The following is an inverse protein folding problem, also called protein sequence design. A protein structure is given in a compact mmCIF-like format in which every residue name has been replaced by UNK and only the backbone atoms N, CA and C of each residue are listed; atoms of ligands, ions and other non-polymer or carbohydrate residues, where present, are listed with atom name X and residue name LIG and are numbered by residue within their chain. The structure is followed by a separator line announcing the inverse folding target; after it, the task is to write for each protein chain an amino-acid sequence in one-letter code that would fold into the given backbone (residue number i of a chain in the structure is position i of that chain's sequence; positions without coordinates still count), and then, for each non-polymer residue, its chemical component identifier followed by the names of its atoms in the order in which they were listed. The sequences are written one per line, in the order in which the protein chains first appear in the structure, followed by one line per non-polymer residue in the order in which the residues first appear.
data_IF_839018206849
#
_entry.id   IF_839018206849
#
_cell.length_a   1.000
_cell.length_b   1.000
_cell.length_c   1.000
_cell.angle_alpha   90.00
_cell.angle_beta   90.00
_cell.angle_gamma   90.00
#
_symmetry.space_group_name_H-M   'P 1'
#
loop_
_entity.id
_entity.type
_entity.pdbx_description
1 polymer ?
#
# COMPACT_ATOMS: atom_id res chain seq x y z
N UNK A 1 17.53 40.29 -5.61
CA UNK A 1 17.48 38.62 -5.21
C UNK A 1 16.86 37.81 -4.55
N UNK A 2 16.02 36.84 -4.76
CA UNK A 2 14.80 35.93 -4.04
C UNK A 2 15.75 35.01 -3.37
N UNK A 3 16.03 35.03 -2.25
CA UNK A 3 16.93 33.90 -1.49
C UNK A 3 15.98 32.80 -1.22
N UNK A 4 16.30 31.75 -2.09
CA UNK A 4 16.10 30.51 -1.88
C UNK A 4 16.03 29.97 -0.30
N UNK A 5 15.03 30.49 0.35
CA UNK A 5 14.70 29.65 1.75
C UNK A 5 14.22 28.09 1.53
N UNK A 6 15.13 27.29 1.86
CA UNK A 6 14.69 25.75 1.87
C UNK A 6 14.33 25.20 3.22
N UNK A 7 12.44 25.15 2.71
CA UNK A 7 12.08 24.67 3.92
C UNK A 7 12.78 23.22 4.42
N UNK A 8 13.21 23.40 5.19
CA UNK A 8 13.13 21.05 5.80
C UNK A 8 11.58 20.85 5.75
N UNK A 9 11.26 20.09 5.58
CA UNK A 9 10.58 19.61 6.18
C UNK A 9 10.90 18.87 7.58
N UNK A 10 10.16 18.50 8.37
CA UNK A 10 9.84 18.10 9.40
C UNK A 10 9.97 16.74 9.79
N UNK A 11 10.37 15.75 9.98
CA UNK A 11 10.47 14.27 9.96
C UNK A 11 8.77 13.42 10.08
N UNK A 12 8.23 14.48 10.42
CA UNK A 12 6.45 14.45 10.50
C UNK A 12 6.04 14.26 8.81
N UNK A 13 6.03 15.44 8.33
CA UNK A 13 6.00 15.79 7.01
C UNK A 13 6.95 14.85 5.53
N UNK A 14 7.89 14.51 5.99
CA UNK A 14 8.94 13.97 5.47
C UNK A 14 7.99 12.33 5.32
N UNK A 15 7.73 11.67 6.39
CA UNK A 15 7.01 10.41 6.91
C UNK A 15 5.42 10.35 5.91
N UNK A 16 4.83 11.53 6.38
CA UNK A 16 3.70 11.79 5.28
C UNK A 16 3.62 11.61 3.78
N UNK A 17 4.81 12.41 3.10
CA UNK A 17 5.23 12.42 2.27
C UNK A 17 5.01 11.26 1.41
N UNK A 18 6.18 10.27 2.05
CA UNK A 18 6.69 8.85 1.95
C UNK A 18 5.42 8.16 1.77
N UNK A 19 4.23 7.99 2.78
CA UNK A 19 3.12 7.08 2.83
C UNK A 19 2.11 7.52 1.39
N UNK A 20 2.17 9.34 1.36
CA UNK A 20 1.25 9.78 -0.36
C UNK A 20 2.10 8.64 -0.98
N UNK A 21 3.22 9.21 -1.53
CA UNK A 21 3.99 8.17 -2.92
C UNK A 21 3.42 7.48 -2.89
N UNK A 22 3.49 5.89 -1.50
CA UNK A 22 3.24 4.66 -2.02
C UNK A 22 1.62 4.35 -1.66
N UNK A 23 0.68 5.17 -0.98
CA UNK A 23 -0.36 5.11 -1.51
C UNK A 23 -0.75 5.33 -2.72
N UNK A 24 -0.55 6.36 -3.66
CA UNK A 24 -0.58 6.57 -4.95
C UNK A 24 -0.15 6.11 -5.63
N UNK A 25 1.25 5.24 -5.63
CA UNK A 25 1.70 4.45 -6.54
C UNK A 25 0.99 3.26 -6.48
N UNK A 26 0.51 2.49 -5.91
CA UNK A 26 -0.20 1.21 -5.70
C UNK A 26 -1.10 1.32 -5.52
N UNK A 27 -2.28 2.58 -5.73
CA UNK A 27 -3.66 3.19 -5.81
C UNK A 27 -4.16 1.95 -6.45
N UNK A 28 -4.01 2.09 -7.56
CA UNK A 28 -4.38 1.26 -8.76
C UNK A 28 -4.81 -0.27 -8.54
N UNK A 29 -4.02 -0.80 -7.67
CA UNK A 29 -4.15 -2.11 -7.06
C UNK A 29 -6.18 -2.16 -6.31
N UNK A 30 -6.52 -1.08 -6.23
CA UNK A 30 -7.42 -1.01 -5.43
C UNK A 30 -8.70 -1.73 -6.76
N UNK A 31 -8.45 -1.08 -7.55
CA UNK A 31 -9.48 -1.27 -9.05
C UNK A 31 -8.97 -2.32 -10.20
N UNK A 32 -8.41 -3.38 -9.67
CA UNK A 32 -8.10 -4.47 -9.91
C UNK A 32 -9.13 -5.29 -10.33
N UNK A 33 -9.38 -5.63 -11.72
CA UNK A 33 -11.14 -7.20 -11.65
C UNK A 33 -10.22 -8.38 -12.04
N UNK A 34 -11.15 -9.44 -11.71
CA UNK A 34 -10.40 -10.54 -12.30
C UNK A 34 -10.52 -10.51 -14.09
N UNK A 35 -9.41 -10.72 -14.74
CA UNK A 35 -9.25 -10.69 -15.96
C UNK A 35 -8.28 -9.58 -16.22
N UNK A 36 -8.11 -8.98 -15.42
CA UNK A 36 -7.41 -7.51 -15.70
C UNK A 36 -5.79 -7.89 -15.40
N UNK A 37 -5.31 -7.20 -16.67
CA UNK A 37 -3.62 -7.25 -16.54
C UNK A 37 -2.96 -6.12 -15.74
N UNK A 38 -2.03 -5.86 -15.47
CA UNK A 38 -1.66 -4.89 -15.18
C UNK A 38 0.28 -4.59 -15.92
N UNK A 39 0.57 -3.26 -16.59
CA UNK A 39 1.63 -2.98 -16.68
C UNK A 39 2.26 -1.71 -16.35
N UNK A 40 3.52 -1.12 -16.76
CA UNK A 40 4.36 -0.03 -16.21
C UNK A 40 4.52 0.87 -16.99
N UNK A 41 4.28 1.99 -17.09
CA UNK A 41 4.63 3.29 -18.13
C UNK A 41 6.26 3.62 -17.26
N UNK A 42 6.96 4.26 -18.30
CA UNK A 42 7.99 4.39 -18.49
C UNK A 42 8.55 5.59 -17.29
N UNK A 43 7.48 6.13 -17.01
CA UNK A 43 7.68 7.08 -15.90
C UNK A 43 7.92 6.63 -14.68
N UNK A 44 7.04 5.01 -14.66
CA UNK A 44 7.15 4.47 -13.38
C UNK A 44 5.78 4.14 -12.85
N UNK A 45 4.71 4.98 -13.23
CA UNK A 45 3.24 4.94 -12.95
C UNK A 45 2.44 3.17 -13.36
N UNK A 46 1.93 2.74 -13.02
CA UNK A 46 0.91 1.52 -13.01
C UNK A 46 -0.19 1.87 -14.08
N UNK A 47 -0.31 1.04 -15.02
CA UNK A 47 -1.70 0.72 -15.90
C UNK A 47 -2.69 0.11 -15.80
N UNK A 48 -3.45 -0.36 -15.85
CA UNK A 48 -4.57 -1.60 -15.67
C UNK A 48 -5.11 -2.02 -17.24
N UNK A 49 -5.02 -2.84 -17.75
CA UNK A 49 -4.95 -3.35 -19.01
C UNK A 49 -6.27 -4.38 -18.91
N UNK A 50 -7.81 -3.50 -19.50
CA UNK A 50 -8.70 -4.30 -18.63
C UNK A 50 -8.93 -5.85 -19.67
N UNK A 51 -9.67 -6.94 -19.08
CA UNK A 51 -9.77 -8.46 -20.19
C UNK A 51 -10.49 -8.06 -21.29
N UNK A 52 -10.04 -8.20 -22.63
CA UNK A 52 -10.69 -8.15 -24.06
C UNK A 52 -9.94 -8.47 -24.62
N UNK A 53 -10.39 -7.99 -26.14
CA UNK A 53 -9.15 -8.53 -27.17
C UNK A 53 -8.16 -7.50 -27.68
N UNK A 54 -8.53 -6.23 -27.24
CA UNK A 54 -7.71 -5.12 -26.83
C UNK A 54 -6.10 -5.76 -26.34
N UNK A 55 -6.17 -6.51 -25.59
CA UNK A 55 -5.24 -7.17 -24.26
C UNK A 55 -4.21 -7.66 -24.64
N UNK A 56 -4.39 -8.43 -25.34
CA UNK A 56 -3.24 -8.84 -26.28
C UNK A 56 -2.28 -8.47 -27.35
N UNK A 57 -3.04 -7.44 -28.25
CA UNK A 57 -2.62 -6.64 -28.98
C UNK A 57 -1.99 -5.57 -28.11
N UNK A 58 -2.28 -5.13 -27.04
CA UNK A 58 -1.59 -3.75 -25.88
C UNK A 58 0.19 -4.54 -25.72
N UNK A 59 -0.38 -5.67 -25.39
CA UNK A 59 1.07 -6.53 -24.36
C UNK A 59 1.60 -6.26 -25.44
N UNK A 60 1.38 -6.77 -26.77
CA UNK A 60 2.54 -7.09 -28.25
C UNK A 60 3.50 -5.92 -28.45
N UNK A 61 2.21 -4.34 -28.44
CA UNK A 61 2.88 -3.62 -28.63
C UNK A 61 3.93 -2.63 -27.63
N UNK A 62 3.73 -2.96 -26.14
CA UNK A 62 4.30 -2.37 -24.86
C UNK A 62 5.54 -3.47 -24.97
N UNK A 63 6.14 -4.77 -25.52
CA UNK A 63 6.89 -6.05 -24.97
C UNK A 63 6.62 -6.17 -23.72
N UNK A 64 5.57 -5.73 -23.07
CA UNK A 64 5.04 -6.54 -21.68
C UNK A 64 5.02 -7.69 -21.74
N UNK A 65 6.05 -8.45 -21.02
CA UNK A 65 6.04 -9.85 -20.80
C UNK A 65 5.71 -10.19 -19.52
N UNK A 66 5.03 -11.22 -18.97
CA UNK A 66 4.78 -11.84 -17.62
C UNK A 66 5.97 -11.59 -16.28
N UNK A 67 7.11 -11.66 -17.33
CA UNK A 67 8.64 -11.40 -16.46
C UNK A 67 8.97 -9.85 -16.20
N UNK A 68 8.25 -9.22 -16.44
CA UNK A 68 8.65 -7.53 -16.37
C UNK A 68 7.30 -7.26 -15.37
N UNK A 69 6.43 -7.53 -15.51
CA UNK A 69 4.75 -7.74 -14.66
C UNK A 69 5.35 -7.73 -12.79
N UNK A 70 6.26 -9.49 -13.29
CA UNK A 70 6.69 -9.96 -12.03
C UNK A 70 8.01 -8.91 -11.19
N UNK A 71 8.87 -8.14 -12.44
CA UNK A 71 9.65 -7.46 -11.54
C UNK A 71 9.11 -6.38 -11.17
N UNK A 72 8.39 -5.68 -11.56
CA UNK A 72 7.80 -4.11 -11.30
C UNK A 72 6.79 -4.67 -9.95
N UNK A 73 6.19 -5.93 -9.08
CA UNK A 73 5.90 -6.05 -8.78
C UNK A 73 6.83 -6.40 -7.25
N UNK A 74 8.19 -7.59 -7.31
CA UNK A 74 9.04 -7.81 -6.58
C UNK A 74 9.38 -6.47 -6.20
N UNK A 75 9.82 -5.43 -6.58
CA UNK A 75 10.66 -4.55 -6.84
C UNK A 75 9.80 -3.19 -5.55
N UNK A 76 8.45 -2.75 -6.55
CA UNK A 76 7.50 -1.82 -5.60
C UNK A 76 7.12 -2.58 -4.63
N UNK A 77 6.93 -3.66 -4.16
CA UNK A 77 6.23 -3.95 -2.96
C UNK A 77 7.36 -4.18 -2.27
N UNK A 78 8.67 -5.07 -2.39
CA UNK A 78 9.75 -4.86 -1.68
C UNK A 78 9.99 -3.58 -0.67
N UNK A 79 10.15 -2.07 -1.67
CA UNK A 79 10.07 -0.93 -1.35
C UNK A 79 8.99 -0.77 -0.07
N UNK A 80 8.13 -0.76 -0.18
CA UNK A 80 6.33 -0.70 0.22
C UNK A 80 6.98 -1.72 1.40
N UNK A 81 7.09 -2.79 1.54
CA UNK A 81 7.44 -3.53 2.89
C UNK A 81 8.41 -3.25 3.80
N UNK A 82 9.78 -2.70 3.26
CA UNK A 82 10.36 -2.04 4.22
C UNK A 82 10.02 -0.63 4.55
N UNK A 83 9.15 -0.11 3.95
CA UNK A 83 8.54 1.39 4.53
C UNK A 83 7.75 0.76 5.55
N UNK A 84 6.68 -0.06 5.19
CA UNK A 84 6.11 -0.26 6.23
C UNK A 84 6.55 -0.72 7.78
N UNK A 85 8.15 -1.80 7.78
CA UNK A 85 8.66 -1.94 8.52
C UNK A 85 9.16 -0.86 9.43
N UNK A 86 9.66 0.00 9.00
CA UNK A 86 10.61 1.01 9.24
C UNK A 86 9.44 2.14 9.93
N UNK A 87 8.06 2.31 9.59
CA UNK A 87 6.75 2.94 9.89
C UNK A 87 6.79 2.07 11.28
N UNK A 88 6.53 0.84 11.28
CA UNK A 88 5.88 0.11 12.36
C UNK A 88 6.84 0.09 14.08
N UNK A 89 8.51 0.50 13.66
CA UNK A 89 8.97 1.27 14.60
C UNK A 89 8.83 1.77 15.35
N UNK A 90 8.39 2.87 14.71
CA UNK A 90 7.93 4.32 15.08
C UNK A 90 6.54 4.49 15.78
N UNK A 91 5.75 3.69 15.63
CA UNK A 91 4.21 3.48 16.26
C UNK A 91 3.89 3.40 17.86
N UNK A 92 5.44 3.93 18.75
CA UNK A 92 4.74 3.96 19.96
C UNK A 92 5.65 5.54 20.30
N UNK A 93 6.14 6.22 19.26
CA UNK A 93 6.35 7.40 19.47
C UNK A 93 5.34 8.47 20.21
N UNK A 94 4.71 8.73 19.09
CA UNK A 94 3.35 9.46 19.45
C UNK A 94 2.36 9.37 18.53
N UNK A 95 1.00 9.83 18.49
CA UNK A 95 -0.10 9.31 18.08
C UNK A 95 -0.03 9.76 16.29
N UNK A 96 0.34 10.66 15.68
CA UNK A 96 0.79 10.79 14.32
C UNK A 96 1.24 9.35 13.66
N UNK A 97 2.93 8.55 13.92
CA UNK A 97 2.67 7.44 13.61
C UNK A 97 1.75 6.48 14.15
N UNK A 98 0.71 6.40 14.82
CA UNK A 98 -0.51 5.54 14.68
C UNK A 98 -1.57 6.29 14.03
N UNK A 99 -1.69 7.16 13.86
CA UNK A 99 -2.53 7.57 12.46
C UNK A 99 -2.28 6.92 11.00
N UNK A 100 -1.13 7.00 10.84
CA UNK A 100 -0.15 6.43 9.92
C UNK A 100 -0.40 5.15 9.41
N UNK A 101 -0.01 4.47 10.61
CA UNK A 101 -0.26 2.73 10.61
C UNK A 101 -1.87 2.85 10.01
N UNK A 102 -2.86 3.60 11.02
CA UNK A 102 -3.82 3.13 10.66
C UNK A 102 -4.82 3.38 9.21
N UNK A 103 -3.89 4.38 8.60
CA UNK A 103 -4.18 4.50 7.41
C UNK A 103 -3.50 3.67 6.35
N UNK A 104 -2.01 3.60 6.72
CA UNK A 104 -1.73 2.20 6.14
C UNK A 104 -2.07 0.83 6.05
N UNK A 105 -2.98 0.43 7.16
CA UNK A 105 -3.99 -1.01 7.43
C UNK A 105 -5.22 -0.48 6.28
N UNK A 106 -5.66 0.80 6.38
CA UNK A 106 -6.73 0.81 5.30
C UNK A 106 -6.10 0.47 4.28
N UNK A 107 -5.70 1.12 3.67
CA UNK A 107 -4.92 1.10 2.18
C UNK A 107 -4.69 -0.61 2.04
N UNK A 108 -3.88 -1.15 2.79
CA UNK A 108 -3.59 -2.24 2.55
C UNK A 108 -5.00 -3.28 2.44
N UNK A 109 -5.55 -3.20 3.14
CA UNK A 109 -7.08 -3.91 3.07
C UNK A 109 -7.98 -3.71 1.81
N UNK A 110 -7.97 -2.12 0.89
CA UNK A 110 -8.08 -2.44 0.02
C UNK A 110 -7.35 -2.48 -1.18
N UNK A 111 -5.59 -2.91 -1.35
CA UNK A 111 -5.41 -3.40 -1.96
C UNK A 111 -5.25 -4.95 -2.26
N UNK A 112 -5.55 -5.49 -1.15
CA UNK A 112 -4.95 -6.75 -1.01
C UNK A 112 -6.61 -7.84 -1.82
N UNK A 113 -7.64 -7.17 -1.92
CA UNK A 113 -8.95 -7.67 -2.89
C UNK A 113 -8.40 -7.61 -4.09
N UNK A 114 -7.43 -6.56 -4.52
CA UNK A 114 -7.31 -6.48 -6.22
C UNK A 114 -6.03 -7.02 -5.96
N UNK A 115 -4.84 -8.07 -5.72
CA UNK A 115 -3.88 -8.75 -5.45
C UNK A 115 -4.84 -10.00 -5.60
N UNK A 116 -5.74 -10.31 -5.01
CA UNK A 116 -6.57 -11.66 -5.32
C UNK A 116 -6.90 -11.68 -6.84
N UNK A 117 -7.54 -10.58 -6.82
CA UNK A 117 -7.93 -10.66 -8.68
C UNK A 117 -7.13 -10.99 -9.66
N UNK A 118 -5.84 -10.22 -9.14
CA UNK A 118 -4.11 -10.15 -10.00
C UNK A 118 -3.85 -11.99 -10.43
N UNK A 119 -3.60 -12.29 -8.84
CA UNK A 119 -3.48 -13.89 -8.63
C UNK A 119 -4.51 -14.53 -9.54
N UNK A 120 -5.87 -14.46 -9.42
CA UNK A 120 -6.18 -14.98 -10.01
C UNK A 120 -6.24 -14.91 -11.94
N UNK A 121 -6.31 -13.70 -12.51
CA UNK A 121 -5.55 -13.32 -13.70
C UNK A 121 -4.60 -14.10 -14.16
N UNK A 122 -3.73 -14.33 -13.41
CA UNK A 122 -2.24 -15.25 -13.68
C UNK A 122 -2.40 -16.77 -12.80
N UNK A 123 -3.88 -17.15 -12.88
CA UNK A 123 -3.41 -18.49 -12.60
C UNK A 123 -2.74 -19.56 -13.19
N UNK A 124 -2.56 -19.36 -14.52
CA UNK A 124 -2.09 -20.40 -15.47
C UNK A 124 -0.38 -20.46 -14.90
N UNK A 125 0.05 -19.12 -14.18
CA UNK A 125 1.45 -18.68 -14.04
C UNK A 125 2.38 -18.92 -12.81
N UNK A 126 2.54 -20.09 -12.34
CA UNK A 126 3.12 -20.57 -10.81
C UNK A 126 3.95 -19.20 -10.48
N UNK A 127 5.03 -19.01 -11.17
CA UNK A 127 5.81 -18.09 -10.90
C UNK A 127 5.57 -16.87 -10.60
N UNK A 128 4.11 -16.39 -11.44
CA UNK A 128 3.02 -15.05 -10.60
C UNK A 128 2.65 -15.42 -9.80
N UNK A 129 1.74 -15.89 -9.76
CA UNK A 129 0.58 -17.13 -8.70
C UNK A 129 1.68 -16.63 -7.16
N UNK A 130 3.06 -17.65 -7.09
CA UNK A 130 3.60 -17.45 -5.79
C UNK A 130 4.21 -16.09 -5.58
N UNK A 131 4.51 -14.78 -6.26
CA UNK A 131 4.93 -13.79 -6.41
C UNK A 131 3.63 -12.49 -5.58
N UNK A 132 2.60 -13.00 -6.41
CA UNK A 132 1.48 -12.04 -5.67
C UNK A 132 1.07 -12.68 -3.96
N UNK A 133 1.16 -14.21 -4.19
CA UNK A 133 0.45 -14.59 -2.63
C UNK A 133 1.63 -13.92 -1.46
N UNK A 134 3.29 -14.66 -1.85
CA UNK A 134 4.42 -14.00 -1.17
C UNK A 134 3.79 -11.84 -0.43
N UNK A 135 3.56 -11.47 -1.37
CA UNK A 135 3.11 -9.98 -1.26
C UNK A 135 1.71 -9.86 -0.13
N UNK A 136 0.59 -10.73 -0.44
CA UNK A 136 -0.47 -10.87 0.19
C UNK A 136 -0.01 -11.18 1.36
N UNK A 137 0.54 -12.50 1.43
CA UNK A 137 1.31 -12.81 3.21
C UNK A 137 2.11 -12.00 3.84
N UNK A 138 2.88 -10.91 3.37
CA UNK A 138 3.85 -10.66 3.86
C UNK A 138 3.04 -8.70 4.22
N UNK A 139 1.49 -8.51 3.56
CA UNK A 139 0.69 -7.76 4.10
C UNK A 139 -0.15 -8.25 4.97
N UNK A 140 -0.24 -9.20 5.11
CA UNK A 140 -0.93 -10.02 6.23
C UNK A 140 -0.45 -10.11 7.65
N UNK A 141 0.77 -10.56 7.16
CA UNK A 141 1.71 -10.31 8.54
C UNK A 141 2.20 -9.24 8.86
N UNK A 142 2.23 -7.83 8.50
CA UNK A 142 2.30 -6.53 8.69
C UNK A 142 1.15 -5.84 9.61
N UNK A 143 -0.36 -6.62 8.97
CA UNK A 143 -1.71 -6.24 9.48
C UNK A 143 -1.42 -7.21 10.98
N UNK A 144 -1.32 -8.02 11.46
CA UNK A 144 -1.39 -9.07 12.60
C UNK A 144 -0.07 -8.39 13.37
N UNK A 145 1.17 -7.77 12.87
CA UNK A 145 2.00 -7.23 13.82
C UNK A 145 1.56 -6.12 14.96
N UNK A 146 0.69 -5.25 14.09
CA UNK A 146 0.46 -4.01 14.16
C UNK A 146 -0.80 -4.65 15.60
N UNK A 147 -1.84 -5.50 15.46
CA UNK A 147 -2.94 -5.81 15.96
C UNK A 147 -2.26 -6.54 17.26
N UNK A 148 -0.94 -7.43 17.60
CA UNK A 148 -0.65 -8.23 17.96
C UNK A 148 -0.04 -6.69 19.54
N UNK A 149 0.76 -5.87 18.85
CA UNK A 149 1.01 -4.65 19.10
C UNK A 149 0.37 -3.78 19.75
N UNK A 150 -0.77 -3.57 19.83
CA UNK A 150 -2.22 -2.84 20.10
C UNK A 150 -3.01 -3.99 21.36
N UNK A 151 -3.00 -5.60 21.07
CA UNK A 151 -3.45 -6.24 22.29
C UNK A 151 -2.88 -6.30 23.46
N UNK A 152 -1.48 -6.36 22.80
CA UNK A 152 -0.28 -6.53 24.59
C UNK A 152 -0.79 -5.48 25.42
N UNK A 153 -1.32 -4.08 25.12
CA UNK A 153 -1.35 -2.66 25.52
C UNK A 153 -2.70 -3.03 26.59
N UNK A 154 -3.63 -3.62 26.14
CA UNK A 154 -4.99 -4.27 26.85
C UNK A 154 -5.08 -4.93 27.65
N UNK A 155 -3.50 -5.68 28.20
CA UNK A 155 -3.33 -6.26 29.43
C UNK A 155 -2.89 -5.85 30.22
N UNK A 156 -2.68 -4.35 30.12
CA UNK A 156 -1.33 -3.73 31.52
C UNK A 156 -2.35 -2.48 31.92
N UNK A 157 -3.40 -1.80 31.55
CA UNK A 157 -4.07 -0.44 31.57
C UNK A 157 -5.28 -1.11 32.15
N UNK A 158 -6.33 -0.79 33.90
CA UNK A 158 -7.19 0.12 34.01
C UNK A 158 -8.31 -0.12 33.13
N UNK A 159 -9.62 -0.55 33.20
CA UNK A 159 -10.66 -0.74 32.41
C UNK A 159 -11.12 0.80 32.50
N UNK A 160 -10.68 1.41 31.11
CA UNK A 160 -11.72 2.37 30.14
C UNK A 160 -12.12 1.91 28.89
N UNK A 161 -13.22 1.42 28.70
CA UNK A 161 -13.49 0.84 27.55
C UNK A 161 -13.37 1.87 26.29
N UNK A 162 -12.34 1.65 25.42
CA UNK A 162 -12.29 2.59 24.00
C UNK A 162 -12.80 1.34 23.19
N UNK A 163 -13.57 1.86 22.11
CA UNK A 163 -14.39 1.78 21.11
C UNK A 163 -13.27 1.12 20.42
N UNK A 164 -13.98 -0.60 19.41
CA UNK A 164 -13.42 -1.06 18.23
C UNK A 164 -12.68 -0.21 17.17
N UNK A 165 -11.84 -1.00 16.42
CA UNK A 165 -11.75 -0.18 14.93
C UNK A 165 -12.89 0.71 14.28
N UNK A 166 -14.06 -0.12 14.20
CA UNK A 166 -15.15 0.13 13.24
C UNK A 166 -16.09 1.32 13.95
N UNK A 167 -15.53 1.62 15.07
CA UNK A 167 -16.38 3.07 15.94
C UNK A 167 -15.76 4.50 15.54
N UNK A 168 -14.97 4.76 15.22
CA UNK A 168 -13.69 5.55 14.95
C UNK A 168 -13.92 6.31 13.95
N UNK A 169 -15.21 7.49 13.99
CA UNK A 169 -15.57 8.45 12.86
C UNK A 169 -14.25 9.48 12.72
N UNK A 170 -13.71 9.43 11.64
CA UNK A 170 -12.75 10.77 11.27
C UNK A 170 -13.15 11.09 10.68
N UNK A 171 -13.42 13.06 11.24
CA UNK A 171 -14.27 13.87 10.26
C UNK A 171 -13.38 14.62 9.30
N UNK A 172 -14.22 14.50 7.95
CA UNK A 172 -13.12 14.64 6.50
C UNK A 172 -12.56 15.53 6.58
N UNK A 173 -12.61 16.87 7.59
CA UNK A 173 -12.01 18.47 7.70
C UNK A 173 -10.59 18.62 8.13
N UNK A 174 -10.56 16.94 9.08
CA UNK A 174 -9.11 17.05 9.65
C UNK A 174 -7.69 17.31 8.71
N UNK A 175 -7.56 17.11 7.35
CA UNK A 175 -6.90 17.13 6.34
C UNK A 175 -6.46 18.58 5.58
N UNK A 176 -7.24 19.56 5.94
CA UNK A 176 -7.25 21.05 5.12
C UNK A 176 -6.21 21.30 5.48
N UNK A 177 -5.57 21.70 6.92
CA UNK A 177 -5.12 22.42 7.54
C UNK A 177 -3.22 22.27 6.95
N UNK A 178 -2.93 21.42 6.14
CA UNK A 178 -1.31 21.15 6.17
C UNK A 178 -1.19 20.96 4.55
N UNK A 179 -1.13 22.45 4.10
CA UNK A 179 -0.34 22.87 2.21
C UNK A 179 0.26 24.20 2.36
#
# INVERSE_FOLDING_TARGET
MIGDTIKFLTYEQKTNKEIIRFMEKLDIFKNIKIGDKIGKYNTGDYYIVPQGYTQIFWRYWYSENRNNTWIYLDEDFTEFVKYLDRILLKVNLNNFYKNCILRLLKFINEIIEGLYNLKQTYIDTKKMVAKVDSIILTLLDFKEKVNKSNKKKKKSGNNKLFHTFDDMYIPPNYFDGIL
#
